data_IF_230421419151
#
_entry.id   IF_230421419151
#
_cell.length_a   1.000
_cell.length_b   1.000
_cell.length_c   1.000
_cell.angle_alpha   90.00
_cell.angle_beta   90.00
_cell.angle_gamma   90.00
#
_symmetry.space_group_name_H-M   'P 1'
#
loop_
_entity.id
_entity.type
_entity.pdbx_description
1 polymer ?
#
# COMPACT_ATOMS: atom_id res chain seq x y z
N UNK A 1 19.35 -9.23 -11.35
CA UNK A 1 18.43 -9.78 -10.46
C UNK A 1 17.60 -10.65 -11.64
N UNK A 2 16.73 -11.56 -11.95
CA UNK A 2 15.53 -11.55 -12.82
C UNK A 2 14.75 -10.87 -12.49
N UNK A 3 14.56 -9.88 -13.33
CA UNK A 3 13.49 -8.91 -12.49
C UNK A 3 11.81 -9.50 -13.15
N UNK A 4 11.40 -9.87 -12.14
CA UNK A 4 10.38 -10.95 -12.03
C UNK A 4 9.40 -9.78 -12.73
N UNK A 5 8.07 -9.86 -13.16
CA UNK A 5 7.19 -9.13 -13.80
C UNK A 5 6.64 -8.57 -12.02
N UNK A 6 7.33 -7.18 -11.98
CA UNK A 6 6.91 -6.19 -11.20
C UNK A 6 5.81 -5.19 -11.36
N UNK A 7 4.80 -5.15 -10.53
CA UNK A 7 3.44 -4.05 -10.53
C UNK A 7 3.04 -3.16 -9.34
N UNK A 8 2.86 -1.67 -9.67
CA UNK A 8 2.83 -0.66 -8.82
C UNK A 8 1.19 -0.46 -8.60
N UNK A 9 0.89 -1.14 -7.43
CA UNK A 9 -0.63 -0.54 -6.78
C UNK A 9 -0.57 1.05 -6.16
N UNK A 10 -1.62 1.66 -6.34
CA UNK A 10 -1.58 2.84 -5.88
C UNK A 10 -2.81 3.30 -5.51
N UNK A 11 -2.28 3.75 -3.87
CA UNK A 11 -4.17 3.74 -3.62
C UNK A 11 -3.87 6.02 -3.60
N UNK A 12 -4.56 6.46 -4.85
CA UNK A 12 -4.87 7.93 -4.61
C UNK A 12 -5.29 8.34 -3.51
N UNK A 13 -5.77 7.88 -2.77
CA UNK A 13 -6.66 8.69 -1.55
C UNK A 13 -5.77 8.51 -0.36
N UNK A 14 -4.57 8.17 -0.47
CA UNK A 14 -3.70 7.82 0.68
C UNK A 14 -2.99 9.16 0.77
N UNK A 15 -3.08 9.59 2.61
CA UNK A 15 -2.70 10.89 2.49
C UNK A 15 -2.96 11.91 1.92
N UNK A 16 -2.51 12.93 1.12
CA UNK A 16 -3.05 13.60 0.27
C UNK A 16 -3.42 13.23 -0.85
N UNK A 17 -5.10 13.37 -1.14
CA UNK A 17 -5.00 12.84 -2.48
C UNK A 17 -4.40 13.45 -3.77
N UNK A 18 -4.16 12.32 -4.31
CA UNK A 18 -3.86 12.86 -5.88
C UNK A 18 -4.08 13.07 -7.15
N UNK A 19 -4.41 14.39 -7.15
CA UNK A 19 -4.89 14.95 -8.37
C UNK A 19 -4.43 14.25 -9.82
N UNK A 20 -4.55 14.69 -10.60
CA UNK A 20 -4.19 14.15 -12.34
C UNK A 20 -2.91 14.49 -12.57
N UNK A 21 -2.66 15.26 -12.61
CA UNK A 21 -1.05 16.21 -12.71
C UNK A 21 -0.23 15.60 -11.59
N UNK A 22 -0.38 15.00 -10.84
CA UNK A 22 0.15 14.39 -9.55
C UNK A 22 0.59 13.11 -9.96
N UNK A 23 -0.65 12.30 -10.35
CA UNK A 23 -0.61 11.01 -11.02
C UNK A 23 0.66 10.55 -12.06
N UNK A 24 0.42 11.91 -13.08
CA UNK A 24 1.21 11.61 -14.10
C UNK A 24 2.62 12.29 -13.75
N UNK A 25 2.96 12.96 -12.99
CA UNK A 25 4.13 12.66 -12.20
C UNK A 25 4.89 11.75 -11.74
N UNK A 26 4.11 11.10 -10.74
CA UNK A 26 4.47 9.65 -10.32
C UNK A 26 4.83 8.77 -11.51
N UNK A 27 3.95 8.64 -12.44
CA UNK A 27 3.93 7.53 -13.25
C UNK A 27 5.19 7.75 -14.07
N UNK A 28 5.67 8.79 -14.23
CA UNK A 28 6.89 8.89 -15.32
C UNK A 28 8.30 9.07 -14.21
N UNK A 29 7.86 9.42 -12.38
CA UNK A 29 9.30 9.15 -12.26
C UNK A 29 9.36 7.41 -11.67
N UNK A 30 8.07 6.75 -11.78
CA UNK A 30 8.16 5.52 -11.36
C UNK A 30 9.00 4.57 -12.65
N UNK A 31 8.44 5.17 -14.11
CA UNK A 31 8.64 4.65 -15.11
C UNK A 31 10.43 5.01 -15.11
N UNK A 32 11.04 6.38 -14.50
CA UNK A 32 12.18 6.77 -14.63
C UNK A 32 12.98 5.47 -13.69
N UNK A 33 12.68 4.92 -12.60
CA UNK A 33 13.45 4.24 -12.15
C UNK A 33 13.29 2.74 -12.70
N UNK A 34 12.06 2.39 -13.41
CA UNK A 34 12.02 0.78 -13.65
C UNK A 34 11.80 0.66 -14.88
N UNK A 35 11.72 2.03 -15.95
CA UNK A 35 11.29 1.54 -17.33
C UNK A 35 10.05 0.98 -17.46
N UNK A 36 9.72 -0.05 -18.14
CA UNK A 36 8.16 0.02 -18.32
C UNK A 36 7.56 -1.20 -17.45
N UNK A 37 6.82 -1.16 -16.15
CA UNK A 37 6.35 -1.61 -15.76
C UNK A 37 4.55 -1.50 -15.30
N UNK A 38 3.98 -2.45 -14.54
CA UNK A 38 2.86 -2.04 -14.82
C UNK A 38 2.30 -1.70 -13.59
N UNK A 39 1.46 -0.23 -13.64
CA UNK A 39 0.85 1.06 -12.61
C UNK A 39 -0.43 0.75 -12.64
N UNK A 40 -1.04 0.50 -11.36
CA UNK A 40 -2.68 0.61 -11.63
C UNK A 40 -2.95 1.66 -10.60
N UNK A 41 -3.92 2.13 -10.52
CA UNK A 41 -4.71 2.90 -9.37
C UNK A 41 -5.65 2.40 -8.55
N UNK A 42 -5.88 2.27 -7.05
CA UNK A 42 -6.71 1.40 -6.57
C UNK A 42 -8.03 2.18 -6.46
N UNK A 43 -9.30 1.66 -6.28
CA UNK A 43 -10.28 1.80 -5.82
C UNK A 43 -10.49 1.05 -4.45
N UNK A 44 -11.62 2.37 -3.36
CA UNK A 44 -12.00 1.65 -1.83
C UNK A 44 -12.47 0.84 -2.46
N UNK A 45 -13.42 0.35 -2.88
CA UNK A 45 -14.42 -1.08 -3.07
C UNK A 45 -14.19 -1.77 -4.47
N UNK A 46 -15.11 -2.83 -4.80
CA UNK A 46 -15.00 -3.13 -6.18
C UNK A 46 -14.20 -4.46 -6.77
N UNK A 47 -13.65 -4.33 -7.56
CA UNK A 47 -12.50 -5.60 -8.41
C UNK A 47 -11.22 -4.83 -8.71
N UNK A 48 -11.20 -3.80 -8.44
CA UNK A 48 -9.99 -2.48 -8.26
C UNK A 48 -9.89 -2.25 -6.93
N UNK A 49 -10.03 -2.73 -5.65
CA UNK A 49 -9.59 -2.82 -4.54
C UNK A 49 -7.74 -3.51 -4.31
N UNK A 50 -7.58 -2.65 -3.54
CA UNK A 50 -6.16 -3.14 -3.73
C UNK A 50 -5.51 -4.81 -2.98
N UNK A 51 -6.48 -5.45 -2.33
CA UNK A 51 -6.64 -6.98 -2.03
C UNK A 51 -6.82 -8.01 -3.30
N UNK A 52 -7.56 -7.07 -4.26
CA UNK A 52 -8.03 -8.49 -5.56
C UNK A 52 -6.58 -7.77 -6.46
N UNK A 53 -6.42 -6.59 -6.78
CA UNK A 53 -5.27 -6.29 -7.69
C UNK A 53 -4.08 -6.92 -7.10
N UNK A 54 -3.58 -7.30 -5.88
CA UNK A 54 -2.51 -8.13 -5.62
C UNK A 54 -2.15 -9.33 -6.03
N UNK A 55 -4.30 -9.50 -5.73
CA UNK A 55 -4.16 -11.17 -6.14
C UNK A 55 -3.44 -11.64 -7.45
N UNK A 56 -4.56 -11.02 -8.42
CA UNK A 56 -4.27 -10.89 -9.80
C UNK A 56 -2.73 -10.85 -9.97
N UNK A 57 -1.92 -9.86 -9.74
CA UNK A 57 -0.79 -9.63 -10.02
C UNK A 57 -0.10 -11.13 -9.97
N UNK A 58 -0.16 -11.44 -8.42
CA UNK A 58 0.54 -12.80 -8.41
C UNK A 58 -0.12 -14.19 -8.85
N UNK A 59 -1.02 -14.09 -8.96
CA UNK A 59 -1.86 -14.99 -10.41
C UNK A 59 -1.15 -15.05 -12.04
N UNK A 60 -1.17 -13.69 -12.12
CA UNK A 60 -0.45 -13.70 -13.69
C UNK A 60 1.11 -13.61 -13.60
N UNK A 61 1.83 -14.52 -12.75
CA UNK A 61 2.92 -14.38 -12.17
C UNK A 61 4.27 -12.97 -11.87
N UNK A 62 3.66 -11.90 -11.31
CA UNK A 62 4.29 -11.11 -10.76
C UNK A 62 4.87 -11.45 -9.47
N UNK A 63 6.10 -11.40 -8.86
CA UNK A 63 6.79 -11.58 -7.76
C UNK A 63 6.73 -10.69 -7.27
N UNK A 64 6.85 -8.93 -7.82
CA UNK A 64 7.23 -7.95 -6.90
C UNK A 64 5.85 -7.22 -7.06
N UNK A 65 5.12 -6.88 -5.55
CA UNK A 65 4.23 -6.02 -5.81
C UNK A 65 4.36 -4.48 -4.84
N UNK A 66 4.35 -3.36 -5.22
CA UNK A 66 5.11 -2.61 -4.59
C UNK A 66 3.94 -1.66 -4.54
N UNK A 67 3.46 -1.01 -2.85
CA UNK A 67 1.66 -0.69 -2.76
C UNK A 67 2.62 1.36 -2.55
N UNK A 68 2.04 2.13 -3.31
CA UNK A 68 1.84 3.33 -2.83
C UNK A 68 0.68 3.65 -1.66
N UNK A 69 1.18 3.89 -0.57
CA UNK A 69 -0.37 4.00 0.70
C UNK A 69 0.24 4.26 1.89
N UNK A 70 -0.94 4.38 2.75
CA UNK A 70 -0.56 4.04 4.47
C UNK A 70 -0.58 2.77 4.59
N UNK A 71 -0.26 2.04 6.15
CA UNK A 71 -0.19 1.00 6.56
C UNK A 71 -1.61 0.10 6.15
N UNK A 72 -3.09 0.43 6.04
CA UNK A 72 -4.01 0.08 5.39
C UNK A 72 -4.47 -0.65 4.22
N UNK A 73 -3.50 0.34 3.01
CA UNK A 73 -3.10 0.07 1.81
C UNK A 73 -1.88 -1.52 1.88
N UNK A 74 -1.23 -1.14 2.65
CA UNK A 74 -0.21 -2.37 2.64
C UNK A 74 -0.71 -3.76 3.52
N UNK A 75 -1.43 -3.52 4.19
CA UNK A 75 -2.53 -4.36 4.91
C UNK A 75 -3.47 -5.04 4.15
N UNK A 76 -3.82 -4.66 3.15
CA UNK A 76 -4.55 -5.02 2.09
C UNK A 76 -4.12 -5.85 1.17
N UNK A 77 -3.10 -5.51 0.29
CA UNK A 77 -2.10 -6.05 -0.40
C UNK A 77 -1.55 -7.33 0.44
N UNK A 78 -1.37 -7.61 1.33
CA UNK A 78 -0.99 -8.56 1.95
C UNK A 78 -2.17 -9.56 2.39
N UNK A 79 -3.00 -8.97 2.75
CA UNK A 79 -4.45 -10.02 2.86
C UNK A 79 -4.70 -10.61 1.43
N UNK A 80 -4.34 -10.12 -0.16
CA UNK A 80 -4.86 -10.25 -1.20
C UNK A 80 -3.66 -11.43 -1.38
N UNK A 81 -2.55 -11.32 -1.27
CA UNK A 81 -1.62 -12.56 -1.70
C UNK A 81 -1.59 -13.90 -0.64
N UNK A 82 -1.07 -14.63 -1.82
CA UNK A 82 -0.69 -15.99 -0.99
C UNK A 82 0.59 -16.46 -0.56
N UNK A 83 0.82 -15.85 0.39
CA UNK A 83 2.13 -16.12 1.39
C UNK A 83 2.88 -17.05 1.50
N UNK A 84 2.17 -18.33 1.50
CA UNK A 84 3.16 -19.44 1.25
C UNK A 84 3.73 -19.59 -0.14
N UNK A 85 3.61 -18.98 -0.93
CA UNK A 85 4.73 -18.35 -1.95
C UNK A 85 6.10 -17.58 -1.64
N UNK A 86 7.30 -18.03 -1.68
CA UNK A 86 8.49 -17.19 -0.88
C UNK A 86 9.40 -16.56 -1.71
N UNK A 87 8.41 -16.68 -2.91
CA UNK A 87 9.46 -15.99 -4.58
C UNK A 87 8.81 -14.50 -4.37
N UNK A 88 7.41 -14.50 -3.34
CA UNK A 88 6.23 -12.97 -3.24
C UNK A 88 7.47 -11.85 -2.58
N UNK A 89 7.23 -10.94 -3.41
CA UNK A 89 7.83 -9.36 -2.78
C UNK A 89 7.15 -8.62 -2.58
N UNK A 90 6.61 -8.00 -1.35
CA UNK A 90 6.20 -7.03 -1.34
C UNK A 90 7.05 -5.69 -0.70
N UNK A 91 6.97 -4.20 -1.60
CA UNK A 91 7.27 -3.14 -1.13
C UNK A 91 6.54 -2.19 -1.37
N UNK A 92 6.84 -0.86 -0.20
CA UNK A 92 6.18 0.07 0.05
C UNK A 92 6.39 1.61 -0.46
N UNK A 93 5.66 2.57 -0.66
CA UNK A 93 6.13 3.84 -1.15
C UNK A 93 4.93 4.44 0.07
N UNK A 94 5.59 5.18 1.20
CA UNK A 94 4.81 5.50 2.44
C UNK A 94 4.13 6.97 1.55
N UNK A 95 2.89 6.90 1.50
CA UNK A 95 1.73 8.06 1.37
C UNK A 95 1.12 8.23 2.39
N UNK A 96 0.45 7.23 3.44
CA UNK A 96 -0.26 7.38 4.64
C UNK A 96 0.54 8.85 5.76
N UNK A 97 -0.53 8.70 6.75
CA UNK A 97 -0.08 10.04 7.79
C UNK A 97 0.81 9.25 8.92
N UNK A 98 0.53 8.21 9.34
CA UNK A 98 1.47 7.42 10.29
C UNK A 98 2.43 6.49 9.60
N UNK A 99 2.46 5.58 8.41
CA UNK A 99 3.44 4.55 7.88
C UNK A 99 4.36 4.06 9.02
N UNK A 100 3.57 3.30 9.68
CA UNK A 100 4.47 2.71 10.98
C UNK A 100 5.05 1.62 10.70
N UNK A 101 4.93 0.74 9.19
CA UNK A 101 5.20 0.05 8.87
C UNK A 101 6.25 0.21 8.22
N UNK A 102 6.54 1.01 6.90
CA UNK A 102 7.51 1.42 6.23
C UNK A 102 8.67 2.98 7.44
N UNK A 103 8.22 3.24 8.14
CA UNK A 103 9.35 3.58 9.64
C UNK A 103 10.12 2.82 10.21
N UNK A 104 9.26 1.57 10.91
CA UNK A 104 10.02 0.63 11.24
C UNK A 104 11.26 -0.16 10.75
N UNK A 105 10.51 -0.20 9.06
CA UNK A 105 11.49 -1.12 8.13
C UNK A 105 12.58 -0.36 7.45
N UNK A 106 13.08 1.36 8.07
CA UNK A 106 13.90 2.12 7.63
C UNK A 106 13.68 2.72 6.01
N UNK A 107 12.33 3.06 5.86
CA UNK A 107 11.84 3.19 4.52
C UNK A 107 11.76 4.32 4.05
N UNK A 108 12.31 5.46 3.60
CA UNK A 108 12.42 6.69 3.78
C UNK A 108 11.34 7.21 2.87
N UNK A 109 10.41 8.53 3.46
CA UNK A 109 9.35 8.79 3.76
C UNK A 109 8.92 9.55 2.07
N UNK A 110 10.23 9.99 1.50
CA UNK A 110 10.35 10.39 0.22
C UNK A 110 9.94 9.69 -0.69
N UNK A 111 9.02 9.92 -1.99
CA UNK A 111 8.68 9.11 -2.96
C UNK A 111 10.17 8.35 -3.68
N UNK A 112 10.79 9.30 -3.98
CA UNK A 112 12.22 9.18 -4.52
C UNK A 112 13.41 8.43 -4.10
N UNK A 113 13.16 8.72 -2.54
CA UNK A 113 14.06 7.94 -1.82
C UNK A 113 13.54 6.32 -1.99
N UNK A 114 12.38 6.32 -1.62
CA UNK A 114 11.82 4.70 -1.34
C UNK A 114 11.44 4.42 -2.41
N UNK A 115 11.44 4.62 -3.83
CA UNK A 115 11.72 3.94 -5.22
C UNK A 115 13.29 3.89 -5.34
N UNK A 116 13.99 4.24 -5.04
CA UNK A 116 15.35 4.43 -4.77
C UNK A 116 15.83 2.38 -3.69
N UNK A 117 15.14 2.74 -2.62
CA UNK A 117 15.32 1.45 -2.09
C UNK A 117 14.77 0.34 -2.64
N UNK A 118 13.60 0.36 -3.29
CA UNK A 118 13.21 -0.81 -4.23
C UNK A 118 14.02 -0.88 -5.51
N UNK A 119 14.57 -0.31 -5.91
CA UNK A 119 15.35 -0.33 -7.31
C UNK A 119 16.76 -1.17 -6.79
N UNK A 120 17.41 -0.65 -5.64
CA UNK A 120 18.72 -1.25 -5.04
C UNK A 120 18.24 -2.82 -4.55
N UNK A 121 17.16 -3.32 -4.33
CA UNK A 121 16.36 -4.71 -4.11
C UNK A 121 17.08 -5.22 -3.21
N UNK A 122 17.07 -5.10 -2.01
CA UNK A 122 17.63 -5.32 -0.63
C UNK A 122 16.12 -5.75 -0.33
N UNK A 123 16.19 -7.48 -0.24
CA UNK A 123 15.01 -7.74 0.23
C UNK A 123 15.43 -8.59 1.96
N UNK A 124 14.38 -8.70 2.80
CA UNK A 124 14.54 -9.39 3.74
C UNK A 124 13.14 -9.65 4.35
N UNK A 125 13.02 -11.12 5.06
CA UNK A 125 12.12 -11.84 5.96
C UNK A 125 11.56 -11.07 6.82
N UNK A 126 10.37 -10.72 6.95
CA UNK A 126 9.35 -10.13 8.31
C UNK A 126 8.33 -11.09 8.62
N UNK A 127 8.29 -11.11 9.80
CA UNK A 127 7.02 -11.99 10.54
C UNK A 127 6.20 -11.39 10.35
N UNK A 128 5.28 -11.46 10.17
CA UNK A 128 3.67 -11.51 10.01
C UNK A 128 2.76 -11.91 11.27
N UNK A 129 2.32 -11.23 11.95
CA UNK A 129 0.84 -11.22 13.03
C UNK A 129 0.18 -12.26 12.10
N UNK A 130 -0.80 -12.83 12.62
CA UNK A 130 -2.10 -13.60 11.80
C UNK A 130 -3.17 -13.57 13.00
N UNK A 131 -4.20 -12.68 12.71
CA UNK A 131 -5.36 -12.64 13.55
C UNK A 131 -6.61 -13.20 13.12
N UNK A 132 -6.98 -13.82 13.06
CA UNK A 132 -8.56 -14.24 12.15
C UNK A 132 -8.37 -14.43 11.30
N UNK A 133 -7.38 -15.02 10.39
CA UNK A 133 -7.30 -15.05 9.25
C UNK A 133 -6.56 -13.78 8.50
N UNK A 134 -6.93 -12.61 9.50
CA UNK A 134 -5.98 -11.38 8.69
C UNK A 134 -4.31 -11.55 8.78
N UNK A 135 -3.97 -11.18 8.16
CA UNK A 135 -2.10 -10.55 8.43
C UNK A 135 -2.52 -9.15 8.76
N UNK A 136 -1.71 -9.02 9.87
CA UNK A 136 -0.68 -7.39 10.43
C UNK A 136 0.68 -7.19 10.57
N UNK A 137 0.91 -6.55 9.85
CA UNK A 137 2.58 -6.26 9.80
C UNK A 137 3.15 -5.35 11.36
N UNK A 138 2.70 -5.07 12.15
CA UNK A 138 3.11 -3.90 13.24
C UNK A 138 1.94 -3.78 14.26
N UNK A 139 0.96 -4.07 14.02
CA UNK A 139 -0.23 -4.02 15.60
C UNK A 139 -1.17 -4.45 15.55
N UNK A 140 -1.96 -5.27 16.38
CA UNK A 140 -3.47 -5.65 16.19
C UNK A 140 -3.88 -4.37 17.75
N UNK A 141 -4.57 -3.29 16.94
CA UNK A 141 -5.49 -2.50 18.60
C UNK A 141 -7.34 -3.21 18.50
N UNK A 142 -7.00 -4.27 19.85
CA UNK A 142 -8.34 -4.22 19.90
C UNK A 142 -9.18 -3.39 21.27
N UNK A 143 -9.91 -2.87 21.04
CA UNK A 143 -10.71 -2.06 21.84
C UNK A 143 -10.24 -0.51 21.68
N UNK A 144 -11.82 0.11 21.51
CA UNK A 144 -12.07 1.31 21.90
C UNK A 144 -11.92 2.65 20.24
N UNK A 145 -11.52 2.39 19.41
CA UNK A 145 -11.24 3.59 18.52
C UNK A 145 -11.88 3.21 16.86
N UNK A 146 -12.61 2.28 17.12
CA UNK A 146 -13.41 1.72 15.68
C UNK A 146 -15.07 2.69 15.87
N UNK A 147 -15.42 3.13 17.68
CA UNK A 147 -16.69 3.40 17.76
C UNK A 147 -16.92 5.00 17.47
N UNK A 148 -15.70 5.98 17.57
CA UNK A 148 -14.93 6.81 17.66
C UNK A 148 -15.64 8.00 15.98
N UNK A 149 -14.93 7.04 14.94
CA UNK A 149 -15.12 7.60 13.83
C UNK A 149 -16.51 7.27 12.84
N UNK A 150 -17.83 7.00 13.45
CA UNK A 150 -18.85 6.34 13.28
C UNK A 150 -20.07 7.44 13.90
N UNK A 151 -19.36 8.56 14.89
CA UNK A 151 -20.56 9.44 15.36
C UNK A 151 -19.92 10.34 15.33
N UNK A 152 -18.87 10.91 14.67
CA UNK A 152 -18.71 12.48 14.24
C UNK A 152 -19.41 13.20 13.32
N UNK A 153 -20.64 12.26 12.56
CA UNK A 153 -21.40 13.32 10.99
C UNK A 153 -22.50 13.05 11.87
N UNK A 154 -22.98 12.62 12.77
CA UNK A 154 -24.49 13.13 13.22
C UNK A 154 -24.79 14.42 14.75
N UNK A 155 -23.62 15.32 14.28
CA UNK A 155 -24.30 16.75 14.97
C UNK A 155 -24.92 17.44 13.77
N UNK A 156 -26.02 17.48 13.64
CA UNK A 156 -26.27 18.50 12.78
C UNK A 156 -25.69 19.92 13.60
N UNK A 157 -25.96 21.00 12.82
CA UNK A 157 -25.14 22.73 13.54
C UNK A 157 -26.53 22.40 14.08
N UNK A 158 -26.32 23.09 15.53
CA UNK A 158 -27.23 23.53 16.37
C UNK A 158 -26.71 25.52 16.19
N UNK A 159 -27.14 26.16 15.34
CA UNK A 159 -26.80 27.39 15.50
C UNK A 159 -27.82 28.24 14.98
N UNK A 160 -28.94 29.01 15.67
CA UNK A 160 -29.92 29.72 15.13
C UNK A 160 -29.13 30.91 15.57
N UNK A 161 -29.19 32.22 14.88
CA UNK A 161 -28.40 33.55 14.77
C UNK A 161 -29.11 34.41 13.45
#
# INVERSE_FOLDING_TARGET
METGKMMFIINPMAGNWLNLKQQDKLIKQIRGFFGRVTIVFSEAEGENNISNLAREAQKNGCNTIVVRGGDGSLNCAINGLDLSDPSIVVGVIPAGTGNDVASTLGIPWETEEALSVIKDGHTRQIDLGIANGVCFANTISIGLDALINQKATDRKPFFQG
#
